data_IF_494381572696
#
_entry.id   IF_494381572696
#
_cell.length_a   1.000
_cell.length_b   1.000
_cell.length_c   1.000
_cell.angle_alpha   90.00
_cell.angle_beta   90.00
_cell.angle_gamma   90.00
#
_symmetry.space_group_name_H-M   'P 1'
#
loop_
_entity.id
_entity.type
_entity.pdbx_description
1 polymer ?
#
# COMPACT_ATOMS: atom_id res chain seq x y z
N UNK A 1 -24.25 5.01 22.46
CA UNK A 1 -23.80 6.17 22.03
C UNK A 1 -23.29 6.08 20.62
N UNK A 2 -24.68 6.49 19.45
CA UNK A 2 -24.38 5.83 17.82
C UNK A 2 -23.05 6.95 17.47
N UNK A 3 -22.22 6.59 16.81
CA UNK A 3 -21.13 7.58 16.56
C UNK A 3 -21.69 7.82 14.83
N UNK A 4 -21.59 9.23 14.80
CA UNK A 4 -22.15 9.56 13.64
C UNK A 4 -21.25 8.84 12.43
N UNK A 5 -22.00 8.04 11.53
CA UNK A 5 -21.28 7.03 10.49
C UNK A 5 -20.76 8.35 9.34
N UNK A 6 -19.21 8.05 9.09
CA UNK A 6 -18.82 8.60 8.53
C UNK A 6 -19.36 8.51 6.98
N UNK A 7 -20.33 9.76 6.66
CA UNK A 7 -21.08 9.05 5.58
C UNK A 7 -20.36 9.14 4.19
N UNK A 8 -19.11 8.92 3.96
CA UNK A 8 -18.28 8.69 2.78
C UNK A 8 -17.40 7.29 2.98
N UNK A 9 -17.57 6.57 4.37
CA UNK A 9 -17.00 5.12 4.53
C UNK A 9 -18.54 3.92 4.82
N UNK A 10 -18.38 3.37 4.07
CA UNK A 10 -18.78 1.88 4.29
C UNK A 10 -18.06 0.47 4.77
N UNK A 11 -18.57 0.04 5.87
CA UNK A 11 -18.08 -0.90 5.95
C UNK A 11 -19.08 -2.35 6.21
N UNK A 12 -18.63 -3.74 5.72
CA UNK A 12 -19.23 -4.78 6.65
C UNK A 12 -18.13 -5.61 7.43
N UNK A 13 -18.62 -5.74 8.47
CA UNK A 13 -17.76 -6.83 9.35
C UNK A 13 -17.94 -7.91 9.77
N UNK A 14 -19.20 -8.45 8.53
CA UNK A 14 -19.21 -9.88 8.08
C UNK A 14 -18.06 -10.58 7.01
N UNK A 15 -17.97 -9.50 5.90
CA UNK A 15 -16.92 -9.73 4.92
C UNK A 15 -15.43 -9.03 5.21
N UNK A 16 -15.68 -8.32 5.87
CA UNK A 16 -14.00 -7.16 6.38
C UNK A 16 -13.86 -6.54 4.86
N UNK A 17 -15.21 -5.87 4.35
CA UNK A 17 -15.05 -4.65 3.23
C UNK A 17 -15.24 -3.64 3.43
N UNK A 18 -14.46 -2.65 3.21
CA UNK A 18 -14.32 -1.30 3.33
C UNK A 18 -14.50 -0.84 1.73
N UNK A 19 -15.72 0.35 1.81
CA UNK A 19 -15.57 0.91 0.61
C UNK A 19 -15.89 2.54 1.07
N UNK A 20 -14.00 3.22 0.63
CA UNK A 20 -13.95 4.57 0.99
C UNK A 20 -13.25 5.13 -0.46
N UNK A 21 -13.81 6.00 -1.06
CA UNK A 21 -13.15 7.05 -1.51
C UNK A 21 -11.69 7.16 -1.46
N UNK A 22 -10.32 6.88 -1.78
CA UNK A 22 -9.33 7.82 -1.41
C UNK A 22 -9.22 9.53 -2.06
N UNK A 23 -10.07 9.72 -2.89
CA UNK A 23 -10.15 11.09 -3.51
C UNK A 23 -11.13 11.70 -2.29
N UNK A 24 -12.18 11.38 -1.72
CA UNK A 24 -13.15 11.76 -0.74
C UNK A 24 -12.75 13.17 -0.22
N UNK A 25 -13.55 14.11 -0.75
CA UNK A 25 -12.97 15.65 0.18
C UNK A 25 -12.76 15.42 2.13
N UNK A 26 -13.37 14.72 2.64
CA UNK A 26 -14.00 14.34 3.27
C UNK A 26 -12.56 13.80 4.43
N UNK A 27 -12.62 12.61 3.83
CA UNK A 27 -11.52 11.78 4.14
C UNK A 27 -10.31 12.34 3.65
N UNK A 28 -9.56 12.77 2.90
CA UNK A 28 -8.54 13.30 2.54
C UNK A 28 -8.26 14.48 3.44
N UNK A 29 -8.63 15.72 3.30
CA UNK A 29 -8.54 16.08 4.35
C UNK A 29 -8.23 16.36 5.86
N UNK A 30 -9.32 14.85 6.43
CA UNK A 30 -8.93 14.43 7.74
C UNK A 30 -9.17 12.95 7.78
N UNK A 31 -8.04 11.81 7.43
CA UNK A 31 -8.19 10.77 7.33
C UNK A 31 -8.36 10.08 8.64
N UNK A 32 -7.95 10.83 10.11
CA UNK A 32 -7.51 10.03 11.01
C UNK A 32 -9.18 9.44 11.63
N UNK A 33 -9.93 10.59 11.29
CA UNK A 33 -11.13 9.70 12.13
C UNK A 33 -12.04 8.40 11.29
N UNK A 34 -11.12 8.36 10.11
CA UNK A 34 -11.98 6.81 8.98
C UNK A 34 -10.59 5.58 9.38
N UNK A 35 -9.50 6.08 9.72
CA UNK A 35 -8.46 5.22 10.17
C UNK A 35 -8.84 4.94 11.77
N UNK A 36 -9.50 5.90 12.79
CA UNK A 36 -9.55 5.55 13.97
C UNK A 36 -11.08 4.59 14.01
N UNK A 37 -11.74 4.65 13.27
CA UNK A 37 -12.96 4.14 13.30
C UNK A 37 -12.57 2.48 12.81
N UNK A 38 -11.71 2.02 11.54
CA UNK A 38 -11.48 1.13 11.06
C UNK A 38 -10.42 0.52 12.03
N UNK A 39 -9.39 0.99 13.13
CA UNK A 39 -8.56 0.49 13.81
C UNK A 39 -10.00 -0.41 15.05
N UNK A 40 -10.66 0.43 15.03
CA UNK A 40 -11.80 -0.15 16.20
C UNK A 40 -12.73 -1.42 15.55
N UNK A 41 -12.56 -1.63 14.52
CA UNK A 41 -13.75 -2.42 13.82
C UNK A 41 -12.86 -3.52 13.55
N UNK A 42 -12.06 -3.10 12.44
CA UNK A 42 -11.31 -4.28 12.22
C UNK A 42 -9.55 -4.09 11.61
N UNK A 43 -8.66 -4.47 12.23
CA UNK A 43 -7.34 -4.48 11.67
C UNK A 43 -7.07 -4.85 10.34
N UNK A 44 -7.63 -6.13 10.16
CA UNK A 44 -7.61 -6.40 8.16
C UNK A 44 -8.76 -6.20 7.85
N UNK A 45 -8.77 -5.46 6.52
CA UNK A 45 -9.63 -5.17 5.76
C UNK A 45 -9.69 -5.13 4.51
N UNK A 46 -10.33 -5.70 3.53
CA UNK A 46 -10.41 -5.73 2.47
C UNK A 46 -11.14 -4.27 1.20
N UNK A 47 -9.83 -3.50 0.87
CA UNK A 47 -10.33 -1.82 0.47
C UNK A 47 -10.93 -2.14 -0.79
N UNK A 48 -12.07 -2.04 -1.50
CA UNK A 48 -12.94 -1.97 -2.51
C UNK A 48 -12.07 -1.14 -3.67
N UNK A 49 -11.65 0.02 -3.37
CA UNK A 49 -11.53 1.10 -5.03
C UNK A 49 -10.10 0.82 -5.19
N UNK A 50 -9.04 -0.30 -4.13
CA UNK A 50 -8.00 -0.90 -4.72
C UNK A 50 -7.63 -1.89 -4.97
N UNK A 51 -9.09 -2.80 -4.35
CA UNK A 51 -9.09 -4.49 -4.79
C UNK A 51 -7.91 -5.56 -4.01
N UNK A 52 -7.67 -4.59 -3.05
CA UNK A 52 -5.94 -5.55 -2.39
C UNK A 52 -6.55 -5.24 -0.68
N UNK A 53 -6.16 -6.38 0.32
CA UNK A 53 -6.24 -6.31 1.53
C UNK A 53 -5.20 -5.57 2.36
N UNK A 54 -5.61 -4.79 3.08
CA UNK A 54 -4.71 -3.72 4.34
C UNK A 54 -4.92 -3.86 5.37
N UNK A 55 -3.36 -3.60 6.05
CA UNK A 55 -3.16 -3.94 7.30
C UNK A 55 -3.10 -2.48 7.86
N UNK A 56 -3.90 -2.09 8.85
CA UNK A 56 -3.65 -0.97 9.57
C UNK A 56 -3.04 -1.22 11.25
N UNK A 57 -3.18 -2.61 12.00
CA UNK A 57 -3.01 -2.56 12.97
C UNK A 57 -1.56 -2.47 12.89
N UNK A 58 -0.85 -1.93 14.09
CA UNK A 58 0.35 -1.57 14.56
C UNK A 58 1.17 -3.11 14.32
N UNK A 59 0.82 -4.37 14.91
CA UNK A 59 1.54 -5.38 15.38
C UNK A 59 1.42 -6.23 13.84
N UNK A 60 0.49 -6.06 13.53
CA UNK A 60 0.03 -6.36 12.18
C UNK A 60 1.61 -6.30 10.76
N UNK A 61 1.26 -4.65 10.62
CA UNK A 61 2.28 -4.26 9.86
C UNK A 61 3.67 -4.45 10.24
N UNK A 62 4.00 -4.46 11.41
CA UNK A 62 5.26 -4.49 11.94
C UNK A 62 5.84 -6.04 11.90
N UNK A 63 4.84 -6.77 11.77
CA UNK A 63 5.01 -8.24 11.10
C UNK A 63 5.50 -8.50 10.06
N UNK A 64 4.39 -7.96 9.24
CA UNK A 64 4.39 -8.40 7.42
C UNK A 64 5.75 -7.50 7.40
N UNK A 65 5.92 -6.79 7.48
CA UNK A 65 7.31 -6.00 6.86
C UNK A 65 8.62 -6.57 7.03
N UNK A 66 8.54 -7.43 7.86
CA UNK A 66 9.55 -8.63 8.10
C UNK A 66 9.78 -10.18 7.81
N UNK A 67 8.07 -9.92 7.33
CA UNK A 67 7.84 -10.93 6.97
C UNK A 67 8.59 -11.92 5.55
N UNK A 68 9.55 -12.87 5.48
CA UNK A 68 10.14 -13.09 3.78
C UNK A 68 9.40 -13.81 3.21
N UNK A 69 7.79 -14.33 3.67
CA UNK A 69 6.84 -14.93 2.73
C UNK A 69 6.18 -13.34 1.99
N UNK A 70 6.57 -11.98 2.62
CA UNK A 70 5.87 -11.16 1.57
C UNK A 70 7.18 -10.41 1.02
N UNK A 71 7.22 -10.59 -0.03
CA UNK A 71 8.69 -9.90 -1.05
C UNK A 71 8.16 -8.40 -1.44
N UNK A 72 8.90 -7.74 -2.29
CA UNK A 72 8.38 -6.10 -2.78
C UNK A 72 8.00 -6.58 -4.04
N UNK A 73 7.06 -6.62 -4.66
CA UNK A 73 6.38 -6.29 -5.72
C UNK A 73 7.32 -5.70 -6.92
N UNK A 74 8.04 -5.80 -7.72
CA UNK A 74 8.76 -4.86 -8.53
C UNK A 74 7.38 -4.82 -9.71
N UNK A 75 6.80 -3.59 -9.66
CA UNK A 75 5.72 -3.28 -10.77
C UNK A 75 6.33 -3.73 -12.17
N UNK A 76 5.36 -4.53 -12.55
CA UNK A 76 5.23 -5.02 -13.92
C UNK A 76 5.02 -4.07 -14.98
N UNK A 77 6.69 -3.51 -15.33
CA UNK A 77 6.63 -2.58 -16.91
C UNK A 77 8.10 -1.43 -15.98
N UNK A 78 8.40 -1.70 -14.60
CA UNK A 78 9.86 -1.11 -14.51
C UNK A 78 10.91 -2.14 -15.04
N UNK A 79 11.46 -2.29 -16.46
CA UNK A 79 12.39 -2.92 -16.53
C UNK A 79 13.43 -3.51 -15.81
N UNK A 80 13.21 -5.04 -15.58
CA UNK A 80 14.26 -5.52 -14.77
C UNK A 80 15.64 -4.45 -16.29
N UNK A 81 16.73 -4.41 -15.46
CA UNK A 81 17.36 -3.00 -16.36
C UNK A 81 17.99 -3.47 -17.71
N UNK A 82 17.46 -4.72 -18.44
CA UNK A 82 17.97 -5.03 -19.33
C UNK A 82 17.11 -5.26 -21.01
N UNK A 83 16.19 -4.79 -20.52
CA UNK A 83 15.69 -4.70 -21.87
C UNK A 83 14.33 -3.57 -22.11
N UNK A 84 14.96 -2.84 -23.02
CA UNK A 84 14.85 -1.80 -23.76
C UNK A 84 15.61 -1.62 -24.91
N UNK A 85 15.41 -1.91 -26.17
CA UNK A 85 16.92 -1.78 -27.09
C UNK A 85 17.11 0.05 -27.33
N UNK A 86 17.33 0.86 -26.48
CA UNK A 86 17.66 2.20 -26.78
C UNK A 86 19.01 2.22 -26.15
N UNK A 87 19.82 3.07 -26.75
CA UNK A 87 21.31 3.89 -26.28
C UNK A 87 21.00 4.51 -25.15
N UNK A 88 21.57 3.62 -24.29
CA UNK A 88 21.60 4.14 -22.75
C UNK A 88 22.88 4.56 -22.47
N UNK A 89 23.69 4.84 -22.86
CA UNK A 89 25.47 5.28 -22.81
C UNK A 89 25.08 6.50 -22.20
N UNK A 90 24.16 7.31 -21.98
CA UNK A 90 24.29 8.37 -21.01
C UNK A 90 23.69 8.06 -19.66
N UNK A 91 23.38 6.75 -19.00
CA UNK A 91 23.46 6.17 -18.21
C UNK A 91 24.09 5.35 -17.26
N UNK A 92 25.70 5.51 -17.83
CA UNK A 92 26.66 4.32 -17.50
C UNK A 92 27.14 4.95 -15.99
N UNK A 93 26.76 6.28 -15.64
CA UNK A 93 27.48 6.77 -14.36
C UNK A 93 26.36 6.41 -13.24
N UNK A 94 24.80 6.41 -13.81
CA UNK A 94 24.33 5.82 -12.45
C UNK A 94 24.11 4.32 -12.79
N UNK A 95 24.28 3.23 -13.70
CA UNK A 95 24.28 1.96 -13.99
C UNK A 95 25.62 1.61 -13.01
N UNK A 96 26.63 2.25 -13.03
CA UNK A 96 27.98 1.97 -12.36
C UNK A 96 27.95 2.21 -10.78
N UNK A 97 26.85 2.76 -10.27
CA UNK A 97 26.44 3.46 -8.89
C UNK A 97 25.32 2.04 -8.24
N UNK A 98 24.47 1.96 -9.63
CA UNK A 98 23.21 0.96 -9.24
C UNK A 98 24.21 -0.80 -9.24
N UNK A 99 25.05 -0.65 -9.84
CA UNK A 99 25.91 -2.38 -9.77
C UNK A 99 26.28 -2.48 -8.62
N UNK A 100 26.60 -1.31 -7.64
CA UNK A 100 27.04 -1.76 -6.17
C UNK A 100 26.10 -1.12 -5.23
N UNK A 101 24.78 -1.25 -5.71
CA UNK A 101 23.53 -0.95 -4.69
C UNK A 101 22.97 -1.96 -3.82
N UNK A 102 22.93 -1.94 -2.67
CA UNK A 102 22.14 -3.22 -2.02
C UNK A 102 20.78 -3.14 -2.26
N UNK A 103 19.77 -2.52 -2.80
CA UNK A 103 18.44 -2.46 -2.76
C UNK A 103 17.71 -3.39 -3.32
N UNK A 104 18.81 -4.79 -4.29
CA UNK A 104 18.19 -5.86 -4.96
C UNK A 104 19.01 -7.22 -3.87
N UNK A 105 19.48 -6.58 -3.01
CA UNK A 105 20.15 -7.97 -1.85
C UNK A 105 19.51 -9.02 -1.48
N UNK A 106 18.08 -8.63 -1.55
CA UNK A 106 17.63 -9.41 -0.68
C UNK A 106 16.30 -10.66 -1.58
#
# INVERSE_FOLDING_TARGET
MTKLMLTYLAFDSSTRHVRLDPHEPAFFQNPYEAYAFMHGASNVFFWEEFGFWCFGGFDDVSRLLRDRRFGRQNPVGIPDRRDIGRDRTHLNAFDGIEANSMLELE
#
